data_IF_986237943369
#
_entry.id   IF_986237943369
#
_cell.length_a   1.000
_cell.length_b   1.000
_cell.length_c   1.000
_cell.angle_alpha   90.00
_cell.angle_beta   90.00
_cell.angle_gamma   90.00
#
_symmetry.space_group_name_H-M   'P 1'
#
loop_
_entity.id
_entity.type
_entity.pdbx_description
1 polymer ?
#
# COMPACT_ATOMS: atom_id res chain seq x y z
N UNK A 1 19.23 44.58 32.67
CA UNK A 1 18.50 44.21 31.79
C UNK A 1 18.45 43.64 30.70
N UNK A 2 17.85 42.13 30.29
CA UNK A 2 18.66 40.84 29.76
C UNK A 2 17.20 40.86 28.03
N UNK A 3 18.34 41.08 26.89
CA UNK A 3 17.73 40.97 25.61
C UNK A 3 17.38 39.48 25.29
N UNK A 4 16.30 38.70 25.70
CA UNK A 4 16.09 37.40 25.21
C UNK A 4 16.62 37.22 23.89
N UNK A 5 17.60 36.70 23.52
CA UNK A 5 17.80 36.01 22.01
C UNK A 5 16.77 34.93 21.83
N UNK A 6 15.97 35.08 20.67
CA UNK A 6 15.17 34.19 20.14
C UNK A 6 16.47 32.61 19.50
N UNK A 7 15.69 31.73 19.94
CA UNK A 7 16.30 30.66 20.23
C UNK A 7 16.03 30.14 18.69
N UNK A 8 17.47 30.12 17.78
CA UNK A 8 17.23 29.82 16.42
C UNK A 8 17.52 27.84 16.90
N UNK A 9 16.25 27.21 16.97
CA UNK A 9 16.71 25.68 17.08
C UNK A 9 17.35 25.06 16.22
N UNK A 10 18.69 24.30 16.56
CA UNK A 10 19.74 24.08 15.49
C UNK A 10 19.54 22.65 14.95
N UNK A 11 18.15 21.70 15.26
CA UNK A 11 17.90 20.58 14.61
C UNK A 11 17.39 20.89 13.36
N UNK A 12 16.31 21.92 13.09
CA UNK A 12 15.90 22.17 11.67
C UNK A 12 16.79 22.40 10.29
N UNK A 13 16.87 20.62 9.69
CA UNK A 13 17.76 20.46 8.85
C UNK A 13 17.30 21.48 7.57
N UNK A 14 17.88 22.06 6.69
CA UNK A 14 17.51 23.04 5.69
C UNK A 14 16.67 22.18 5.08
N UNK A 15 15.07 22.45 4.62
CA UNK A 15 13.97 22.04 4.01
C UNK A 15 15.12 21.47 2.65
N UNK A 16 14.66 20.30 2.25
CA UNK A 16 15.56 19.99 1.09
C UNK A 16 14.60 20.43 -0.12
N UNK A 17 15.47 21.23 -1.26
CA UNK A 17 14.54 21.57 -2.21
C UNK A 17 14.29 20.64 -3.12
N UNK A 18 13.01 20.54 -3.34
CA UNK A 18 11.93 19.49 -4.35
C UNK A 18 13.15 19.60 -5.68
N UNK A 19 12.68 17.88 -6.31
CA UNK A 19 14.00 17.92 -7.46
C UNK A 19 13.12 18.73 -8.23
N UNK A 20 13.50 19.05 -9.80
CA UNK A 20 13.28 19.81 -10.91
C UNK A 20 12.36 18.56 -11.49
N UNK A 21 10.86 19.01 -11.67
CA UNK A 21 9.97 18.38 -12.03
C UNK A 21 10.25 17.62 -13.89
N UNK A 22 11.47 18.12 -14.47
CA UNK A 22 11.67 17.57 -15.70
C UNK A 22 12.72 15.91 -15.71
N UNK A 23 12.88 16.40 -14.22
CA UNK A 23 13.64 14.51 -13.49
C UNK A 23 12.53 13.54 -13.48
N UNK A 24 11.47 13.98 -13.11
CA UNK A 24 10.15 12.90 -12.53
C UNK A 24 8.54 12.73 -13.50
N UNK A 25 9.23 13.53 -15.16
CA UNK A 25 8.32 12.94 -15.54
C UNK A 25 7.52 11.48 -16.16
N UNK A 26 7.99 9.97 -15.49
CA UNK A 26 7.78 8.97 -15.22
C UNK A 26 6.32 9.25 -13.97
N UNK A 27 6.82 9.70 -12.87
CA UNK A 27 5.65 9.71 -12.08
C UNK A 27 4.57 10.47 -12.19
N UNK A 28 4.69 11.58 -13.30
CA UNK A 28 3.16 12.73 -13.96
C UNK A 28 2.56 11.26 -14.62
N UNK A 29 2.92 10.58 -15.91
CA UNK A 29 2.70 9.50 -16.95
C UNK A 29 1.83 8.32 -15.92
N UNK A 30 2.21 7.93 -14.94
CA UNK A 30 2.03 6.98 -13.70
C UNK A 30 0.64 7.70 -12.57
N UNK A 31 0.79 8.99 -12.83
CA UNK A 31 -0.79 9.37 -11.78
C UNK A 31 -2.16 8.86 -12.35
N UNK A 32 -2.51 9.29 -13.45
CA UNK A 32 -4.30 8.27 -13.93
C UNK A 32 -4.00 6.36 -13.90
N UNK A 33 -2.77 6.12 -14.14
CA UNK A 33 -2.69 4.96 -13.70
C UNK A 33 -2.44 4.08 -12.44
N UNK A 34 -2.33 4.97 -11.74
CA UNK A 34 -3.34 4.75 -9.88
C UNK A 34 -4.85 3.90 -9.92
N UNK A 35 -4.97 3.27 -8.72
CA UNK A 35 -6.25 2.55 -8.78
C UNK A 35 -7.80 3.13 -9.11
N UNK A 36 -7.51 4.34 -7.77
CA UNK A 36 -8.82 5.34 -7.85
C UNK A 36 -8.93 6.43 -9.11
N UNK A 37 -7.57 6.85 -9.79
CA UNK A 37 -8.00 7.81 -10.92
C UNK A 37 -8.70 6.49 -12.00
N UNK A 38 -7.86 5.31 -12.26
CA UNK A 38 -7.90 4.63 -13.19
C UNK A 38 -8.89 3.94 -13.44
N UNK A 39 -9.73 3.49 -12.49
CA UNK A 39 -10.92 3.25 -12.32
C UNK A 39 -12.06 4.52 -12.55
N UNK A 40 -11.91 5.44 -12.11
CA UNK A 40 -12.66 7.15 -12.03
C UNK A 40 -12.62 7.28 -13.76
N UNK A 41 -11.27 7.02 -14.78
CA UNK A 41 -11.57 7.64 -15.88
C UNK A 41 -11.84 6.65 -16.74
N UNK A 42 -11.95 5.34 -16.35
CA UNK A 42 -12.76 4.17 -17.22
C UNK A 42 -14.13 4.29 -16.76
N UNK A 43 -14.69 4.38 -15.76
CA UNK A 43 -16.21 4.91 -15.59
C UNK A 43 -16.56 6.02 -16.52
N UNK A 44 -15.83 7.13 -16.57
CA UNK A 44 -15.99 8.41 -17.43
C UNK A 44 -16.25 8.30 -18.58
N UNK A 45 -14.99 7.59 -18.83
CA UNK A 45 -14.93 7.07 -20.64
C UNK A 45 -16.14 6.19 -20.99
N UNK A 46 -16.55 4.79 -20.30
CA UNK A 46 -17.46 4.14 -20.43
C UNK A 46 -19.46 4.96 -20.27
N UNK A 47 -18.92 6.04 -19.41
CA UNK A 47 -20.38 7.10 -19.60
C UNK A 47 -20.53 7.65 -20.62
N UNK A 48 -19.80 7.39 -21.67
CA UNK A 48 -20.08 8.21 -23.18
C UNK A 48 -20.82 7.16 -24.38
N UNK A 49 -21.22 5.97 -23.18
CA UNK A 49 -22.04 5.17 -24.44
C UNK A 49 -23.73 5.35 -23.97
N UNK A 50 -23.65 6.36 -22.86
CA UNK A 50 -24.94 6.82 -21.97
C UNK A 50 -25.76 7.01 -23.12
N UNK A 51 -25.71 7.75 -23.60
CA UNK A 51 -26.52 8.53 -24.84
C UNK A 51 -27.84 8.16 -25.65
N UNK A 52 -27.49 6.52 -26.03
CA UNK A 52 -28.24 5.90 -26.18
C UNK A 52 -29.74 5.78 -25.34
N UNK A 53 -29.40 6.05 -24.02
CA UNK A 53 -30.31 5.80 -22.67
C UNK A 53 -31.12 6.81 -23.07
N UNK A 54 -30.90 8.03 -23.61
CA UNK A 54 -31.71 9.14 -23.57
C UNK A 54 -32.55 9.32 -25.03
N UNK A 55 -33.50 8.16 -24.97
CA UNK A 55 -34.18 7.95 -25.99
C UNK A 55 -35.08 8.91 -26.35
N UNK A 56 -35.38 9.79 -25.67
CA UNK A 56 -36.14 11.11 -26.33
C UNK A 56 -35.31 12.28 -26.74
N UNK A 57 -34.58 12.41 -26.85
CA UNK A 57 -33.51 13.18 -27.34
C UNK A 57 -32.77 12.66 -28.74
N UNK A 58 -32.20 13.56 -30.24
CA UNK A 58 -31.92 13.37 -30.88
C UNK A 58 -30.29 12.79 -30.77
N UNK A 59 -29.66 12.04 -31.42
CA UNK A 59 -28.60 11.62 -30.92
C UNK A 59 -27.44 12.19 -30.78
N UNK A 60 -27.23 13.41 -31.84
CA UNK A 60 -26.36 14.57 -31.60
C UNK A 60 -26.18 15.32 -30.07
N UNK A 61 -27.74 15.69 -29.73
CA UNK A 61 -27.71 16.50 -28.62
C UNK A 61 -27.59 15.47 -27.89
N UNK A 62 -27.99 14.22 -27.59
CA UNK A 62 -28.01 13.13 -26.33
C UNK A 62 -26.72 13.22 -25.93
N UNK A 63 -25.60 12.90 -27.11
CA UNK A 63 -23.87 12.82 -27.01
C UNK A 63 -23.14 14.66 -26.39
N UNK A 64 -23.66 15.50 -27.29
CA UNK A 64 -23.37 16.90 -26.64
C UNK A 64 -23.58 16.78 -25.22
N UNK A 65 -24.69 16.28 -24.77
CA UNK A 65 -25.30 16.49 -23.46
C UNK A 65 -23.96 15.86 -22.37
N UNK A 66 -23.90 14.76 -22.50
CA UNK A 66 -23.11 13.05 -22.10
C UNK A 66 -21.44 13.84 -22.16
N UNK A 67 -21.14 14.18 -23.11
CA UNK A 67 -19.70 14.80 -23.60
C UNK A 67 -19.31 16.04 -22.72
N UNK A 68 -19.95 16.75 -22.59
CA UNK A 68 -20.50 18.05 -21.67
C UNK A 68 -20.13 17.48 -20.24
N UNK A 69 -20.76 16.43 -19.53
CA UNK A 69 -21.03 16.13 -18.64
C UNK A 69 -20.00 15.58 -18.35
N UNK A 70 -18.77 14.66 -19.04
CA UNK A 70 -17.85 13.95 -18.89
C UNK A 70 -16.85 14.77 -18.68
N UNK A 71 -16.61 16.03 -19.40
CA UNK A 71 -15.85 17.23 -19.78
C UNK A 71 -15.60 17.83 -18.42
N UNK A 72 -16.74 18.01 -17.62
CA UNK A 72 -17.35 18.80 -16.47
C UNK A 72 -16.24 18.02 -15.38
N UNK A 73 -17.11 16.29 -15.57
CA UNK A 73 -16.32 16.15 -14.50
C UNK A 73 -15.18 15.51 -14.27
N UNK A 74 -14.32 15.45 -15.62
CA UNK A 74 -12.88 15.02 -16.24
C UNK A 74 -12.26 16.56 -15.76
N UNK A 75 -12.39 18.00 -15.74
CA UNK A 75 -11.87 18.64 -15.45
C UNK A 75 -11.94 19.26 -14.38
N UNK A 76 -13.23 18.70 -13.60
CA UNK A 76 -12.98 18.91 -11.83
C UNK A 76 -11.98 17.97 -11.41
N UNK A 77 -11.70 16.91 -11.82
CA UNK A 77 -10.48 15.93 -11.29
C UNK A 77 -9.37 16.41 -11.11
N UNK A 78 -9.58 16.89 -12.78
CA UNK A 78 -8.17 17.62 -12.95
C UNK A 78 -7.65 19.00 -12.06
N UNK A 79 -8.53 19.70 -11.88
CA UNK A 79 -7.97 20.90 -10.72
C UNK A 79 -8.24 20.43 -9.40
N UNK A 80 -8.57 19.09 -9.13
CA UNK A 80 -8.64 18.41 -7.78
C UNK A 80 -6.66 17.96 -7.83
N UNK A 81 -6.86 17.38 -8.82
CA UNK A 81 -5.73 16.61 -9.16
C UNK A 81 -4.18 17.72 -8.86
N UNK A 82 -4.45 19.39 -9.42
CA UNK A 82 -3.54 20.43 -10.25
C UNK A 82 -3.40 20.89 -8.08
N UNK A 83 -4.88 20.95 -7.74
CA UNK A 83 -4.47 21.69 -6.09
C UNK A 83 -4.06 20.88 -5.60
N UNK A 84 -4.22 19.29 -5.36
CA UNK A 84 -3.28 18.62 -4.43
C UNK A 84 -1.85 18.24 -4.31
N UNK A 85 -1.41 18.54 -6.08
CA UNK A 85 -0.32 18.43 -6.13
C UNK A 85 0.40 19.54 -5.80
N UNK A 86 -0.19 20.92 -5.85
CA UNK A 86 1.02 21.50 -5.59
C UNK A 86 0.79 22.06 -3.63
N UNK A 87 -0.10 20.88 -3.37
CA UNK A 87 0.24 20.93 -1.83
C UNK A 87 1.03 19.50 -1.37
N UNK A 88 1.51 19.15 -3.10
CA UNK A 88 2.67 17.94 -2.44
C UNK A 88 2.11 16.78 -2.33
N UNK A 89 0.85 16.58 -2.59
CA UNK A 89 0.26 15.04 -2.42
C UNK A 89 -0.05 14.88 -3.62
N UNK A 90 0.02 13.38 -4.15
CA UNK A 90 0.59 12.83 -5.20
C UNK A 90 -0.27 11.52 -5.57
N UNK A 91 -0.39 10.68 -4.31
CA UNK A 91 -1.34 9.36 -4.28
C UNK A 91 -2.55 10.02 -3.86
N UNK A 92 -3.65 9.27 -5.16
CA UNK A 92 -5.08 9.80 -4.58
C UNK A 92 -5.66 8.80 -3.71
N UNK A 93 -4.63 7.67 -3.15
CA UNK A 93 -5.45 7.33 -2.04
C UNK A 93 -5.24 8.22 -0.33
N UNK A 94 -4.77 9.39 -0.93
CA UNK A 94 -4.42 10.27 0.13
C UNK A 94 -4.72 11.82 0.03
N UNK A 95 -5.55 11.41 -0.22
CA UNK A 95 -6.82 12.81 -0.51
C UNK A 95 -7.51 12.75 0.18
N UNK A 96 -7.77 13.89 0.26
CA UNK A 96 -8.82 14.05 1.71
C UNK A 96 -9.91 13.80 1.84
N UNK A 97 -10.95 13.44 2.90
CA UNK A 97 -12.15 13.11 2.78
C UNK A 97 -12.84 14.47 2.39
N UNK A 98 -12.57 15.61 3.03
CA UNK A 98 -13.30 16.75 2.61
C UNK A 98 -12.38 17.41 1.81
N UNK A 99 -12.98 18.06 0.61
CA UNK A 99 -12.41 18.62 -0.01
C UNK A 99 -12.53 20.02 0.05
N UNK A 100 -12.11 21.45 -0.64
CA UNK A 100 -12.27 22.69 -0.74
C UNK A 100 -13.80 22.61 -1.33
N UNK A 101 -14.89 23.25 -0.92
CA UNK A 101 -16.25 23.78 -1.85
C UNK A 101 -15.91 24.44 -2.92
N UNK A 102 -14.35 25.09 -2.43
CA UNK A 102 -14.45 26.18 -3.92
C UNK A 102 -13.92 25.37 -5.10
N UNK A 103 -13.22 24.42 -5.18
CA UNK A 103 -12.96 23.38 -6.26
C UNK A 103 -13.75 23.27 -6.96
N UNK A 104 -15.15 22.93 -6.80
CA UNK A 104 -16.24 22.82 -7.39
C UNK A 104 -16.67 23.75 -8.87
N UNK A 105 -16.15 25.00 -8.60
CA UNK A 105 -16.48 25.68 -9.48
C UNK A 105 -15.65 26.39 -10.38
N UNK A 106 -14.07 25.90 -10.02
CA UNK A 106 -13.06 26.15 -10.75
C UNK A 106 -13.10 25.74 -12.57
N UNK A 107 -13.38 24.09 -12.89
CA UNK A 107 -13.93 24.29 -14.19
C UNK A 107 -14.84 25.46 -14.84
N UNK A 108 -15.92 26.00 -14.22
CA UNK A 108 -16.89 26.78 -15.22
C UNK A 108 -16.02 28.30 -14.71
N UNK A 109 -15.18 28.61 -13.86
CA UNK A 109 -14.59 29.93 -13.64
C UNK A 109 -13.95 29.79 -14.91
N UNK A 110 -13.01 28.74 -15.38
CA UNK A 110 -11.50 28.40 -16.48
C UNK A 110 -12.39 28.58 -17.66
N UNK A 111 -13.92 28.16 -18.00
CA UNK A 111 -14.35 27.63 -19.20
C UNK A 111 -14.70 29.73 -19.79
N UNK A 112 -15.16 30.27 -18.68
CA UNK A 112 -15.42 31.84 -18.32
C UNK A 112 -14.15 32.64 -18.95
N UNK A 113 -13.05 32.23 -18.03
CA UNK A 113 -12.02 33.11 -18.57
C UNK A 113 -11.61 32.72 -20.22
N UNK A 114 -11.30 31.00 -20.21
CA UNK A 114 -11.03 31.29 -22.00
C UNK A 114 -12.02 31.93 -22.68
N UNK A 115 -13.10 32.11 -22.80
CA UNK A 115 -14.23 32.75 -23.45
C UNK A 115 -13.87 34.37 -23.58
N UNK A 116 -13.18 34.99 -22.08
CA UNK A 116 -12.75 36.40 -22.36
C UNK A 116 -11.92 36.44 -23.56
N UNK A 117 -10.95 35.43 -23.11
CA UNK A 117 -9.48 35.36 -23.37
C UNK A 117 -9.83 35.04 -25.00
N UNK A 118 -10.99 34.81 -25.60
CA UNK A 118 -11.45 33.93 -26.78
C UNK A 118 -11.86 35.09 -27.77
N UNK A 119 -12.75 36.25 -27.02
CA UNK A 119 -13.27 37.13 -27.68
C UNK A 119 -11.98 38.22 -28.18
N UNK A 120 -11.28 38.29 -26.83
CA UNK A 120 -10.41 39.55 -27.22
C UNK A 120 -9.23 39.07 -28.45
N UNK A 121 -8.53 37.82 -28.32
CA UNK A 121 -7.96 37.50 -30.03
C UNK A 121 -9.28 37.32 -31.13
N UNK A 122 -9.90 37.06 -30.76
CA UNK A 122 -10.89 37.03 -32.24
C UNK A 122 -11.19 38.49 -32.27
N UNK A 123 -11.52 39.48 -31.48
CA UNK A 123 -11.48 41.23 -31.50
C UNK A 123 -10.49 41.54 -32.42
N UNK A 124 -8.76 41.01 -31.42
CA UNK A 124 -7.73 41.91 -32.29
C UNK A 124 -7.39 41.21 -33.50
N UNK A 125 -7.98 40.10 -34.31
CA UNK A 125 -7.45 39.23 -35.11
C UNK A 125 -8.46 40.12 -36.29
N UNK A 126 -10.10 40.70 -35.97
CA UNK A 126 -10.66 41.66 -36.68
C UNK A 126 -9.93 42.83 -37.05
N UNK A 127 -9.47 43.51 -36.04
CA UNK A 127 -8.67 44.26 -36.31
C UNK A 127 -7.14 44.24 -37.18
N UNK A 128 -6.37 43.03 -36.65
CA UNK A 128 -5.30 42.55 -37.85
C UNK A 128 -5.07 41.77 -37.90
N UNK A 129 -4.73 40.50 -38.29
CA UNK A 129 -4.58 39.08 -38.79
C UNK A 129 -3.31 38.79 -38.02
N UNK A 130 -2.20 40.15 -37.99
CA UNK A 130 -0.97 39.56 -37.12
C UNK A 130 -1.56 39.49 -35.69
N UNK A 131 -2.38 41.41 -35.29
CA UNK A 131 -2.56 41.13 -33.77
C UNK A 131 -2.95 40.25 -33.25
N UNK A 132 -4.34 38.98 -34.01
CA UNK A 132 -4.47 38.24 -33.66
C UNK A 132 -4.18 36.97 -33.18
N UNK A 133 -3.17 36.68 -34.10
CA UNK A 133 -2.33 35.63 -34.32
C UNK A 133 -1.36 35.71 -32.92
N UNK A 134 -0.25 36.64 -33.21
CA UNK A 134 0.29 37.58 -31.32
C UNK A 134 -0.42 37.57 -30.37
N UNK A 135 -1.75 37.74 -30.23
CA UNK A 135 -2.67 37.04 -29.38
C UNK A 135 -2.95 36.09 -28.82
N UNK A 136 -3.40 34.97 -29.91
CA UNK A 136 -3.18 34.02 -29.63
C UNK A 136 -2.09 33.01 -28.95
N UNK A 137 -0.97 33.05 -29.47
CA UNK A 137 0.47 32.77 -28.91
C UNK A 137 0.33 33.39 -27.57
N UNK A 138 0.12 34.42 -27.15
CA UNK A 138 0.03 34.76 -25.97
C UNK A 138 -0.77 34.42 -25.05
N UNK A 139 -2.18 33.90 -25.39
CA UNK A 139 -3.13 33.12 -24.44
C UNK A 139 -2.53 31.79 -24.52
N UNK A 140 -1.53 30.63 -25.81
CA UNK A 140 -1.24 29.84 -25.53
C UNK A 140 -0.23 29.93 -24.28
N UNK A 141 0.57 30.74 -25.01
CA UNK A 141 1.98 30.65 -23.68
C UNK A 141 1.33 31.17 -21.96
N UNK A 142 0.49 31.97 -21.67
CA UNK A 142 -0.13 32.35 -20.88
C UNK A 142 -1.28 31.13 -20.07
N UNK A 143 -1.64 30.19 -20.46
CA UNK A 143 -2.38 29.27 -20.41
C UNK A 143 -2.34 28.85 -19.10
N UNK A 144 -0.92 27.95 -19.13
CA UNK A 144 -0.60 27.09 -17.56
C UNK A 144 -0.81 28.25 -16.66
N UNK A 145 -0.08 29.57 -16.93
CA UNK A 145 -0.56 30.71 -15.85
C UNK A 145 -1.58 30.67 -14.76
N UNK A 146 -2.63 31.03 -15.96
CA UNK A 146 -3.95 31.38 -16.04
C UNK A 146 -4.61 29.80 -15.16
N UNK A 147 -4.42 28.63 -15.65
CA UNK A 147 -4.57 27.87 -14.85
C UNK A 147 -4.02 27.64 -13.13
N UNK A 148 -2.52 27.90 -13.16
CA UNK A 148 -1.84 28.30 -11.87
C UNK A 148 -2.70 29.24 -11.14
N UNK A 149 -2.56 30.32 -11.46
CA UNK A 149 -3.68 31.86 -11.01
C UNK A 149 -4.92 31.06 -10.22
N UNK A 150 -5.63 30.50 -11.01
CA UNK A 150 -7.02 29.88 -10.55
C UNK A 150 -6.96 29.23 -9.73
N UNK A 151 -6.21 28.05 -9.63
CA UNK A 151 -5.88 26.92 -9.05
C UNK A 151 -5.57 27.81 -7.43
N UNK A 152 -4.78 28.75 -7.40
CA UNK A 152 -4.15 29.31 -6.36
C UNK A 152 -5.08 30.21 -5.54
N UNK A 153 -5.71 31.51 -6.41
CA UNK A 153 -6.95 32.64 -5.95
C UNK A 153 -8.26 32.28 -5.58
N UNK A 154 -8.55 31.03 -6.55
CA UNK A 154 -9.86 30.03 -6.36
C UNK A 154 -10.68 31.55 -7.48
N UNK A 155 -10.51 32.62 -7.67
CA UNK A 155 -11.07 33.65 -8.19
C UNK A 155 -10.92 34.33 -9.64
N UNK A 156 -12.17 34.43 -10.11
CA UNK A 156 -12.32 34.70 -11.69
C UNK A 156 -11.92 35.91 -11.48
N UNK A 157 -11.86 37.23 -11.05
CA UNK A 157 -11.27 38.64 -11.38
C UNK A 157 -10.05 38.59 -11.36
N UNK A 158 -9.57 37.89 -10.25
CA UNK A 158 -8.27 37.98 -9.70
C UNK A 158 -7.21 36.92 -10.65
N UNK A 159 -7.70 36.39 -12.11
CA UNK A 159 -7.48 35.26 -12.74
C UNK A 159 -7.38 35.97 -14.25
N UNK A 160 -8.39 36.58 -14.57
CA UNK A 160 -8.37 37.53 -15.54
C UNK A 160 -7.02 39.12 -15.65
N UNK A 161 -6.82 39.00 -14.26
CA UNK A 161 -5.48 40.39 -14.60
C UNK A 161 -4.21 39.68 -14.85
N UNK A 162 -3.69 40.20 -16.25
CA UNK A 162 -2.97 39.63 -16.90
C UNK A 162 -1.78 39.60 -15.89
N UNK A 163 -1.89 40.84 -15.04
CA UNK A 163 -0.27 40.81 -14.10
C UNK A 163 -0.22 39.59 -13.13
N UNK A 164 -1.45 39.31 -12.91
CA UNK A 164 -1.14 37.74 -11.69
C UNK A 164 -0.48 37.03 -12.68
N UNK A 165 -1.13 36.56 -13.26
CA UNK A 165 -0.44 35.54 -14.89
C UNK A 165 1.32 35.45 -15.38
N UNK A 166 1.17 36.98 -15.60
CA UNK A 166 2.64 37.12 -15.17
C UNK A 166 3.46 37.16 -13.86
N UNK A 167 3.39 37.50 -12.69
CA UNK A 167 3.70 37.48 -11.82
C UNK A 167 3.96 35.74 -11.52
N UNK A 168 3.02 34.39 -12.14
CA UNK A 168 3.12 33.24 -11.69
C UNK A 168 3.76 32.68 -12.97
N UNK A 169 4.59 33.43 -14.15
CA UNK A 169 5.80 32.77 -14.81
C UNK A 169 6.95 33.19 -14.44
N UNK A 170 6.91 34.41 -13.97
CA UNK A 170 8.08 35.22 -12.98
C UNK A 170 8.58 34.34 -11.86
N UNK A 171 7.14 34.10 -10.84
CA UNK A 171 7.79 33.07 -10.17
C UNK A 171 8.53 31.74 -10.15
N UNK A 172 7.70 31.14 -11.41
CA UNK A 172 8.58 29.93 -11.69
C UNK A 172 9.85 30.15 -12.66
N UNK A 173 10.17 30.77 -13.72
CA UNK A 173 11.24 31.72 -13.92
C UNK A 173 11.71 30.59 -14.91
N UNK A 174 12.61 30.58 -15.68
CA UNK A 174 13.08 29.63 -16.75
C UNK A 174 12.23 28.40 -16.97
N UNK A 175 12.30 28.13 -16.06
CA UNK A 175 11.67 26.19 -16.25
C UNK A 175 10.12 26.47 -16.37
N UNK A 176 9.74 27.67 -16.44
CA UNK A 176 8.22 28.09 -16.99
C UNK A 176 8.32 27.62 -18.41
N UNK A 177 9.25 27.48 -19.58
CA UNK A 177 9.53 27.66 -20.69
C UNK A 177 9.19 26.03 -21.13
N UNK A 178 10.15 25.46 -20.26
CA UNK A 178 10.33 23.91 -20.15
C UNK A 178 9.05 23.28 -19.99
N UNK A 179 8.11 23.66 -18.85
CA UNK A 179 6.69 23.60 -18.45
C UNK A 179 5.92 23.64 -19.93
N UNK A 180 5.94 24.93 -20.22
CA UNK A 180 5.22 24.94 -21.73
C UNK A 180 5.60 23.84 -22.79
N UNK A 181 6.90 23.93 -22.91
CA UNK A 181 7.32 23.19 -23.75
C UNK A 181 6.19 21.36 -23.57
N UNK A 182 6.71 20.93 -22.41
CA UNK A 182 5.84 19.51 -21.74
C UNK A 182 4.95 19.58 -22.14
N UNK A 183 4.03 20.89 -21.29
CA UNK A 183 2.55 20.45 -22.13
C UNK A 183 2.08 21.22 -23.05
N UNK A 184 2.88 21.24 -24.30
CA UNK A 184 2.69 21.27 -25.66
C UNK A 184 2.95 19.78 -26.44
N UNK A 185 3.96 19.53 -26.05
CA UNK A 185 4.66 17.67 -26.09
C UNK A 185 3.25 16.76 -25.69
N UNK A 186 2.58 17.02 -24.56
CA UNK A 186 1.71 16.05 -24.29
C UNK A 186 0.57 16.67 -24.70
N UNK A 187 0.35 17.55 -25.07
CA UNK A 187 -0.95 18.01 -25.92
C UNK A 187 -0.51 17.42 -27.50
N UNK A 188 0.44 17.62 -27.72
CA UNK A 188 0.66 16.64 -29.39
C UNK A 188 0.41 15.30 -29.43
N UNK A 189 1.13 14.70 -28.11
CA UNK A 189 1.04 12.85 -27.91
C UNK A 189 -0.50 12.83 -27.77
N UNK A 190 -1.47 13.44 -27.09
CA UNK A 190 -2.84 13.07 -27.08
C UNK A 190 -3.31 12.99 -28.72
N UNK A 191 -3.15 13.98 -29.85
CA UNK A 191 -3.82 13.92 -31.15
C UNK A 191 -2.62 12.98 -32.00
N UNK A 192 -1.77 12.63 -31.54
CA UNK A 192 -0.93 11.28 -32.10
C UNK A 192 -0.95 10.18 -31.28
N UNK A 193 -1.42 10.03 -30.12
CA UNK A 193 -1.99 8.86 -29.51
C UNK A 193 -3.58 8.21 -30.64
N UNK A 194 -4.59 9.66 -30.18
CA UNK A 194 -5.62 9.17 -31.04
C UNK A 194 -5.39 8.96 -32.44
N UNK A 195 -4.68 9.25 -33.36
CA UNK A 195 -4.50 9.58 -34.36
C UNK A 195 -3.87 8.14 -34.92
N UNK A 196 -3.54 7.08 -34.28
CA UNK A 196 -2.61 6.05 -34.11
C UNK A 196 -3.83 5.03 -34.10
N UNK A 197 -4.95 4.97 -33.04
CA UNK A 197 -5.70 4.10 -32.35
C UNK A 197 -6.80 4.38 -32.58
N UNK A 198 -7.57 5.50 -33.30
CA UNK A 198 -8.82 5.44 -34.42
C UNK A 198 -8.83 4.79 -35.01
N UNK A 199 -7.64 4.48 -36.31
CA UNK A 199 -7.73 3.58 -37.04
C UNK A 199 -8.01 1.54 -36.87
N UNK A 200 -7.80 1.43 -35.32
CA UNK A 200 -7.45 0.53 -34.80
C UNK A 200 -9.26 -0.13 -34.24
N UNK A 201 -10.00 0.49 -34.32
CA UNK A 201 -10.94 0.54 -33.32
C UNK A 201 -12.68 0.86 -34.62
N UNK A 202 -13.42 0.22 -34.64
CA UNK A 202 -14.65 0.44 -35.07
C UNK A 202 -15.87 0.44 -34.27
N UNK A 203 -16.77 1.29 -34.49
CA UNK A 203 -18.35 1.22 -34.02
C UNK A 203 -18.23 2.12 -32.71
N UNK A 204 -19.17 1.64 -31.93
CA UNK A 204 -19.58 2.44 -30.70
C UNK A 204 -18.42 2.66 -29.73
N UNK A 205 -17.43 1.61 -29.35
CA UNK A 205 -16.21 1.91 -28.51
C UNK A 205 -15.48 3.01 -28.69
N UNK A 206 -15.66 3.15 -29.64
CA UNK A 206 -14.75 4.60 -30.40
C UNK A 206 -14.72 5.69 -29.13
N UNK A 207 -15.79 6.18 -28.83
CA UNK A 207 -16.29 7.33 -28.21
C UNK A 207 -15.43 6.91 -26.55
N UNK A 208 -16.04 5.93 -25.93
CA UNK A 208 -14.98 5.69 -24.69
C UNK A 208 -13.90 5.86 -25.03
N UNK A 209 -13.18 5.53 -26.00
CA UNK A 209 -11.45 5.02 -26.16
C UNK A 209 -11.11 6.84 -26.47
N UNK A 210 -11.68 7.23 -27.01
CA UNK A 210 -11.16 8.89 -27.22
C UNK A 210 -11.52 9.73 -25.96
N UNK A 211 -12.53 9.32 -25.27
CA UNK A 211 -12.73 10.20 -24.05
C UNK A 211 -11.47 9.61 -22.76
N UNK A 212 -11.57 7.95 -22.95
CA UNK A 212 -10.09 7.91 -21.85
C UNK A 212 -8.80 8.46 -22.32
N UNK A 213 -8.63 8.81 -23.53
CA UNK A 213 -7.48 9.50 -24.33
C UNK A 213 -7.48 10.50 -23.84
N UNK A 214 -8.56 11.29 -23.75
CA UNK A 214 -8.59 12.97 -23.43
C UNK A 214 -8.50 12.70 -22.25
N UNK A 215 -8.86 12.18 -21.50
CA UNK A 215 -9.44 12.30 -19.84
C UNK A 215 -7.13 11.76 -18.86
N UNK A 216 -6.61 10.95 -19.50
CA UNK A 216 -5.98 10.39 -19.26
C UNK A 216 -4.44 11.51 -19.50
N UNK A 217 -4.66 12.35 -20.57
CA UNK A 217 -3.70 13.07 -21.16
C UNK A 217 -4.08 14.63 -20.18
N UNK A 218 -5.13 15.08 -20.02
CA UNK A 218 -5.58 15.49 -19.05
C UNK A 218 -5.52 15.75 -17.71
N UNK A 219 -4.71 14.57 -16.99
CA UNK A 219 -4.49 14.78 -15.80
C UNK A 219 -3.37 14.58 -15.73
N UNK A 220 -2.65 13.77 -16.78
CA UNK A 220 -1.12 13.90 -16.43
C UNK A 220 -0.60 15.43 -16.95
N UNK A 221 -1.33 16.86 -17.33
CA UNK A 221 -1.17 17.80 -17.95
C UNK A 221 -1.28 18.66 -16.24
N UNK A 222 -2.31 18.33 -15.23
CA UNK A 222 -3.16 18.32 -14.37
C UNK A 222 -1.59 18.07 -13.26
N UNK A 223 -1.03 16.96 -13.06
CA UNK A 223 -0.22 16.44 -12.25
C UNK A 223 1.05 17.06 -12.27
N UNK A 224 1.49 17.19 -13.78
CA UNK A 224 3.06 18.22 -14.07
C UNK A 224 2.57 19.70 -13.68
N UNK A 225 1.13 20.25 -13.63
CA UNK A 225 0.88 21.74 -13.48
C UNK A 225 0.96 21.90 -12.21
N UNK A 226 0.20 20.98 -11.25
CA UNK A 226 0.50 20.85 -9.51
C UNK A 226 1.85 20.43 -9.09
N UNK A 227 2.75 19.98 -9.78
CA UNK A 227 4.09 19.56 -9.21
C UNK A 227 4.84 20.68 -10.02
N UNK A 228 4.51 21.85 -10.65
CA UNK A 228 5.44 22.64 -11.19
C UNK A 228 5.05 23.59 -9.92
N UNK A 229 3.68 23.72 -9.60
CA UNK A 229 3.69 24.49 -8.37
C UNK A 229 4.22 24.31 -7.19
N UNK A 230 4.08 22.69 -6.79
CA UNK A 230 5.00 22.37 -5.69
C UNK A 230 6.72 22.73 -5.50
N UNK A 231 7.21 22.88 -6.55
CA UNK A 231 8.59 22.72 -7.03
C UNK A 231 8.54 24.33 -6.54
N UNK A 232 7.95 25.25 -6.63
CA UNK A 232 8.15 26.91 -6.06
C UNK A 232 7.08 27.23 -4.97
N UNK A 233 6.60 26.19 -4.05
CA UNK A 233 5.28 26.49 -3.30
C UNK A 233 6.11 27.55 -2.54
N UNK A 234 7.11 27.53 -1.90
CA UNK A 234 7.60 28.93 -1.28
C UNK A 234 7.45 29.94 -1.67
N UNK A 235 7.62 30.43 -3.05
CA UNK A 235 7.74 31.22 -3.69
C UNK A 235 6.31 31.71 -4.22
N UNK A 236 5.30 30.91 -4.10
CA UNK A 236 3.67 30.72 -4.27
C UNK A 236 3.15 31.13 -2.99
N UNK A 237 3.79 30.69 -1.55
CA UNK A 237 2.68 31.18 -0.82
C UNK A 237 1.93 29.97 -0.74
N UNK A 238 2.27 28.61 -0.85
CA UNK A 238 1.42 26.93 -0.51
C UNK A 238 2.02 26.48 0.32
N UNK A 239 1.25 26.59 1.66
CA UNK A 239 1.08 25.63 3.05
C UNK A 239 1.35 23.95 2.56
N UNK A 240 2.04 23.44 2.28
CA UNK A 240 2.19 21.80 2.33
C UNK A 240 1.35 21.21 2.97
N UNK A 241 0.52 20.03 2.95
CA UNK A 241 -0.35 19.10 3.83
C UNK A 241 0.44 18.62 4.37
N UNK A 242 0.25 17.71 5.11
CA UNK A 242 1.32 16.39 6.33
C UNK A 242 0.91 15.31 5.20
N UNK A 243 2.22 14.61 5.37
CA UNK A 243 2.82 13.84 3.92
C UNK A 243 3.10 14.51 2.65
N UNK A 244 3.49 15.62 2.63
CA UNK A 244 3.80 16.54 1.80
C UNK A 244 4.83 16.24 1.00
N UNK A 245 5.06 15.49 -0.60
CA UNK A 245 6.50 15.77 -0.98
C UNK A 245 6.60 14.08 -1.69
N UNK A 246 7.05 14.48 -2.79
CA UNK A 246 7.66 13.17 -3.67
C UNK A 246 9.37 12.59 -2.90
N UNK A 247 10.07 13.71 -2.73
CA UNK A 247 11.50 13.72 -2.36
C UNK A 247 11.38 13.11 -0.60
N UNK A 248 10.09 12.96 0.53
CA UNK A 248 10.54 11.80 1.13
C UNK A 248 10.92 11.00 0.95
N UNK A 249 12.37 10.14 0.76
CA UNK A 249 12.47 8.93 0.17
C UNK A 249 12.01 7.92 1.03
N UNK A 250 10.70 7.54 0.25
CA UNK A 250 10.32 5.96 0.78
C UNK A 250 10.42 5.88 2.38
N UNK A 251 10.17 6.51 3.23
CA UNK A 251 10.02 6.16 4.58
C UNK A 251 8.18 6.17 4.29
N UNK A 252 8.31 4.35 4.48
CA UNK A 252 6.96 3.68 4.38
C UNK A 252 5.40 4.29 5.06
N UNK A 253 4.85 4.47 4.55
CA UNK A 253 3.43 5.58 5.02
C UNK A 253 3.69 4.16 6.34
N UNK A 254 3.67 5.28 7.30
CA UNK A 254 3.86 4.47 8.98
C UNK A 254 2.18 4.10 9.08
N UNK A 255 1.74 2.85 8.04
CA UNK A 255 0.69 2.60 8.26
C UNK A 255 0.40 1.77 9.74
N UNK A 256 0.85 1.55 10.44
CA UNK A 256 0.96 1.24 12.14
C UNK A 256 -0.46 1.79 12.60
N UNK A 257 -1.21 1.24 13.52
CA UNK A 257 -2.52 1.87 13.78
C UNK A 257 -1.47 2.38 15.01
N UNK A 258 -2.28 3.31 16.57
CA UNK A 258 -1.47 3.81 17.40
C UNK A 258 -1.10 2.65 18.31
N UNK A 259 -1.72 1.80 18.51
CA UNK A 259 -1.68 0.64 19.09
C UNK A 259 0.14 -0.15 18.75
N UNK A 260 0.05 -0.07 17.02
CA UNK A 260 1.55 -0.85 16.51
C UNK A 260 2.75 0.34 16.82
N UNK A 261 2.52 1.46 16.79
CA UNK A 261 3.25 2.92 17.27
C UNK A 261 3.76 2.60 18.42
N UNK A 262 2.48 2.73 19.78
CA UNK A 262 3.29 2.00 20.63
C UNK A 262 3.67 0.70 21.23
N UNK A 263 3.22 -0.08 20.28
CA UNK A 263 4.20 -1.16 20.51
C UNK A 263 5.53 -1.50 20.11
N UNK A 264 5.90 -0.40 18.68
CA UNK A 264 7.38 -0.51 18.39
C UNK A 264 8.05 0.13 19.14
N UNK A 265 7.37 1.73 20.00
CA UNK A 265 8.18 2.35 20.92
C UNK A 265 8.44 1.99 21.78
N UNK A 266 7.38 0.47 22.30
CA UNK A 266 8.35 -0.33 23.77
C UNK A 266 9.52 -1.23 23.77
N UNK A 267 9.12 -2.08 21.90
CA UNK A 267 10.14 -2.57 21.68
C UNK A 267 11.80 -2.05 21.74
N UNK A 268 11.34 -1.11 20.95
CA UNK A 268 12.73 0.07 20.34
C UNK A 268 13.69 0.42 21.89
N UNK A 269 13.00 0.69 23.40
CA UNK A 269 12.81 0.86 24.31
C UNK A 269 13.79 -0.52 25.16
N UNK A 270 12.97 -1.62 25.03
CA UNK A 270 13.25 -2.92 24.72
C UNK A 270 14.66 -2.92 24.60
N UNK A 271 14.57 -2.82 23.42
CA UNK A 271 16.02 -3.14 22.41
C UNK A 271 16.87 -2.36 23.29
N UNK A 272 16.86 -0.98 22.91
CA UNK A 272 17.80 0.08 23.67
C UNK A 272 18.74 -0.62 25.17
N UNK A 273 17.91 -1.16 25.96
CA UNK A 273 18.61 -1.53 27.40
C UNK A 273 18.88 -2.77 26.82
N UNK A 274 18.73 -3.51 26.08
CA UNK A 274 19.49 -4.92 25.52
C UNK A 274 20.85 -4.41 24.96
N UNK A 275 21.25 -3.22 24.00
CA UNK A 275 22.26 -2.86 23.41
C UNK A 275 23.27 -2.50 24.24
N UNK A 276 22.30 -1.78 25.45
CA UNK A 276 23.16 -1.03 26.44
C UNK A 276 23.84 -1.66 27.48
N UNK A 277 23.56 -3.19 27.90
CA UNK A 277 24.14 -4.42 28.27
C UNK A 277 23.08 -4.51 29.59
N UNK A 278 22.09 -3.75 29.30
CA UNK A 278 21.39 -4.17 30.78
C UNK A 278 19.90 -4.71 30.75
N UNK A 279 20.15 -6.39 30.57
CA UNK A 279 19.08 -6.84 30.52
C UNK A 279 18.44 -7.45 31.44
N UNK A 280 19.05 -7.25 32.52
CA UNK A 280 18.14 -7.33 33.96
C UNK A 280 17.04 -5.98 33.92
N UNK A 281 17.22 -5.16 33.67
CA UNK A 281 16.11 -3.65 33.46
C UNK A 281 15.17 -4.21 32.09
N UNK A 282 15.52 -4.94 30.96
CA UNK A 282 14.62 -5.09 30.36
C UNK A 282 14.04 -6.61 30.25
N UNK A 283 14.47 -7.28 31.42
CA UNK A 283 13.47 -8.31 31.76
C UNK A 283 12.35 -7.89 32.35
N UNK A 284 12.92 -7.46 33.29
CA UNK A 284 11.61 -6.14 34.34
C UNK A 284 10.63 -5.77 33.65
N UNK A 285 10.86 -4.72 32.89
CA UNK A 285 9.93 -4.21 31.94
C UNK A 285 9.39 -4.60 30.99
N UNK A 286 9.87 -5.94 30.44
CA UNK A 286 9.00 -7.08 29.53
C UNK A 286 7.86 -8.01 30.38
N UNK A 287 8.49 -8.45 31.50
CA UNK A 287 7.60 -9.00 32.74
C UNK A 287 6.57 -7.53 32.78
N UNK A 288 6.59 -6.89 33.24
CA UNK A 288 5.41 -5.98 33.30
C UNK A 288 4.01 -5.70 32.24
N UNK A 289 4.91 -5.71 31.06
CA UNK A 289 4.25 -5.18 29.96
C UNK A 289 3.53 -7.12 29.86
N UNK A 290 4.12 -7.87 30.08
CA UNK A 290 3.35 -9.27 29.86
C UNK A 290 2.71 -9.90 30.82
N UNK A 291 2.19 -8.68 32.17
CA UNK A 291 1.79 -9.25 33.58
C UNK A 291 -0.18 -8.46 32.91
N UNK A 292 0.74 -7.27 32.64
CA UNK A 292 -0.69 -6.06 32.34
C UNK A 292 -1.05 -6.51 30.57
N UNK A 293 -0.59 -7.29 29.60
CA UNK A 293 -0.89 -7.28 28.57
C UNK A 293 -0.87 -8.93 28.44
N UNK A 294 -1.10 -10.04 29.55
CA UNK A 294 -0.86 -11.14 29.02
C UNK A 294 -1.42 -12.44 27.77
N UNK A 295 -2.67 -11.46 27.26
CA UNK A 295 -2.90 -12.08 25.95
C UNK A 295 -2.73 -11.52 24.71
N UNK A 296 -2.28 -10.62 24.61
CA UNK A 296 -1.18 -9.99 23.59
C UNK A 296 0.08 -10.76 23.07
N UNK A 297 0.49 -10.96 21.80
CA UNK A 297 1.00 -11.73 21.39
C UNK A 297 2.63 -10.98 20.87
N UNK A 298 2.50 -9.86 20.80
CA UNK A 298 3.96 -8.66 21.25
C UNK A 298 4.18 -8.76 22.45
N UNK A 299 3.72 -8.43 23.41
CA UNK A 299 4.13 -8.28 24.90
C UNK A 299 4.54 -9.66 25.19
N UNK A 300 4.33 -10.89 25.14
CA UNK A 300 4.73 -12.11 24.92
C UNK A 300 6.05 -12.25 24.33
N UNK A 301 6.28 -11.99 23.05
CA UNK A 301 7.13 -12.33 22.82
C UNK A 301 8.18 -11.63 23.13
N UNK A 302 8.17 -10.22 23.25
CA UNK A 302 9.11 -9.46 23.74
C UNK A 302 9.77 -10.03 25.10
N UNK A 303 8.49 -10.35 26.09
CA UNK A 303 9.30 -11.23 26.91
C UNK A 303 10.16 -12.61 27.19
N UNK A 304 9.69 -12.97 26.16
CA UNK A 304 10.46 -14.37 25.64
C UNK A 304 11.89 -14.06 24.53
N UNK A 305 12.13 -13.16 23.99
CA UNK A 305 13.66 -12.62 23.78
C UNK A 305 14.15 -12.01 24.74
N UNK A 306 13.67 -11.29 25.88
CA UNK A 306 14.79 -10.71 26.60
C UNK A 306 14.92 -12.41 27.38
N UNK A 307 14.06 -13.20 28.17
CA UNK A 307 14.35 -14.29 28.88
C UNK A 307 15.67 -15.03 27.94
N UNK A 308 15.67 -14.90 26.31
CA UNK A 308 16.13 -16.09 25.90
C UNK A 308 17.70 -15.26 25.88
N UNK A 309 17.93 -14.11 25.76
CA UNK A 309 19.23 -13.63 25.96
C UNK A 309 19.38 -13.76 27.21
N UNK A 310 18.60 -13.08 28.61
CA UNK A 310 19.00 -13.53 30.43
C UNK A 310 19.76 -14.55 30.78
N UNK A 311 20.93 -14.66 30.96
CA UNK A 311 21.90 -15.52 31.70
C UNK A 311 20.93 -16.18 33.27
N UNK A 312 21.05 -17.22 33.47
CA UNK A 312 20.39 -17.81 34.63
C UNK A 312 18.76 -17.82 34.53
N UNK A 313 18.31 -17.36 33.47
CA UNK A 313 16.64 -17.55 33.52
C UNK A 313 15.97 -18.44 32.55
N UNK A 314 17.19 -19.74 32.33
CA UNK A 314 16.76 -20.77 31.38
C UNK A 314 15.39 -21.05 32.26
N UNK A 315 15.08 -21.28 33.17
CA UNK A 315 14.00 -22.25 34.10
C UNK A 315 12.63 -21.48 33.90
N UNK A 316 12.87 -20.03 34.15
CA UNK A 316 11.62 -19.13 33.71
C UNK A 316 11.21 -19.18 32.17
N UNK A 317 11.66 -19.00 31.25
CA UNK A 317 12.13 -19.39 30.10
C UNK A 317 11.09 -20.04 29.40
N UNK A 318 10.90 -21.47 30.20
CA UNK A 318 10.79 -22.86 30.01
C UNK A 318 9.75 -22.73 30.03
N UNK A 319 9.04 -22.12 31.38
CA UNK A 319 7.57 -22.36 32.16
C UNK A 319 7.21 -21.25 31.52
N UNK A 320 7.89 -19.76 31.05
CA UNK A 320 6.86 -19.31 29.71
C UNK A 320 6.63 -19.82 28.54
N UNK A 321 7.56 -20.62 28.08
CA UNK A 321 7.10 -21.00 26.45
C UNK A 321 6.44 -22.20 26.76
N UNK A 322 5.88 -22.92 28.07
CA UNK A 322 4.46 -23.84 27.92
C UNK A 322 2.90 -22.82 27.60
N UNK A 323 3.04 -21.81 27.57
CA UNK A 323 1.97 -20.61 27.97
C UNK A 323 1.76 -20.17 26.19
N UNK A 324 3.24 -19.75 26.11
CA UNK A 324 3.49 -18.39 24.71
C UNK A 324 3.07 -19.72 23.63
N UNK A 325 3.71 -20.87 23.36
CA UNK A 325 4.03 -21.53 22.12
C UNK A 325 2.15 -21.48 21.94
N UNK A 326 1.57 -22.39 22.95
CA UNK A 326 0.32 -23.02 22.53
C UNK A 326 -0.16 -21.24 22.12
N UNK A 327 -0.32 -20.03 22.42
CA UNK A 327 -0.87 -18.94 22.42
C UNK A 327 -0.76 -18.69 20.64
N UNK A 328 0.81 -18.57 20.12
CA UNK A 328 1.22 -18.18 19.25
C UNK A 328 0.52 -19.33 17.92
N UNK A 329 0.46 -20.61 18.39
CA UNK A 329 -0.29 -21.87 17.35
C UNK A 329 -1.57 -21.11 17.39
N UNK A 330 -2.53 -20.78 18.12
CA UNK A 330 -4.23 -20.51 18.40
C UNK A 330 -4.25 -18.80 17.27
N UNK A 331 -2.81 -18.39 17.63
CA UNK A 331 -2.88 -17.00 16.68
C UNK A 331 -2.62 -16.86 15.57
N UNK A 332 -2.51 -17.79 15.15
CA UNK A 332 -1.97 -18.94 13.59
C UNK A 332 -0.52 -18.47 13.51
N UNK A 333 0.24 -18.06 14.00
CA UNK A 333 1.97 -17.94 13.96
C UNK A 333 2.32 -19.10 14.20
N UNK A 334 2.23 -20.36 13.22
CA UNK A 334 2.74 -21.28 13.17
C UNK A 334 4.45 -21.12 13.29
N UNK A 335 5.15 -20.57 12.37
CA UNK A 335 6.22 -20.52 12.23
C UNK A 335 7.03 -19.86 13.28
N UNK A 336 6.75 -18.47 14.03
CA UNK A 336 6.94 -18.19 15.62
C UNK A 336 7.21 -19.09 16.57
N UNK A 337 6.06 -20.13 16.87
CA UNK A 337 5.87 -20.91 17.47
C UNK A 337 7.39 -22.62 17.62
N UNK A 338 7.23 -22.72 16.09
CA UNK A 338 8.69 -23.91 15.80
C UNK A 338 9.61 -22.59 16.41
N UNK A 339 10.28 -21.39 15.98
CA UNK A 339 11.45 -20.71 16.80
C UNK A 339 11.55 -20.74 18.11
N UNK A 340 10.29 -20.31 18.78
CA UNK A 340 10.13 -19.95 20.32
C UNK A 340 10.45 -21.53 20.44
N UNK A 341 10.08 -23.11 20.01
CA UNK A 341 10.47 -24.26 20.45
C UNK A 341 11.48 -24.36 20.56
N UNK A 342 12.51 -24.53 19.30
CA UNK A 342 13.75 -24.50 18.91
C UNK A 342 14.99 -23.65 19.85
N UNK A 343 13.95 -22.52 20.06
CA UNK A 343 15.12 -22.03 20.91
C UNK A 343 15.10 -22.53 22.52
N UNK A 344 13.79 -22.97 23.05
CA UNK A 344 14.04 -23.93 24.37
C UNK A 344 14.82 -25.11 24.10
N UNK A 345 14.43 -25.60 23.10
CA UNK A 345 15.53 -26.77 22.96
C UNK A 345 17.14 -26.78 22.79
N UNK A 346 17.20 -25.34 22.26
CA UNK A 346 18.84 -25.14 22.41
C UNK A 346 19.21 -25.18 23.61
N UNK A 347 18.56 -24.57 24.19
CA UNK A 347 18.62 -24.18 26.02
C UNK A 347 18.79 -25.56 26.90
N UNK A 348 17.87 -26.02 26.74
CA UNK A 348 17.28 -27.45 27.25
C UNK A 348 16.75 -28.44 26.20
N UNK A 349 17.89 -29.66 25.70
CA UNK A 349 17.74 -30.54 25.04
C UNK A 349 16.12 -31.25 25.33
N UNK A 350 15.92 -32.07 27.14
CA UNK A 350 14.89 -32.10 27.12
C UNK A 350 13.47 -31.36 27.38
N UNK A 351 13.59 -30.24 26.65
CA UNK A 351 12.36 -29.59 27.02
C UNK A 351 11.57 -30.29 25.79
N UNK A 352 10.21 -30.12 26.87
CA UNK A 352 8.75 -30.87 25.96
C UNK A 352 7.50 -29.89 26.33
N UNK A 353 6.57 -29.89 25.55
CA UNK A 353 5.13 -29.08 25.89
C UNK A 353 4.56 -30.41 26.93
N UNK A 354 4.20 -29.68 27.55
CA UNK A 354 2.63 -30.15 28.60
C UNK A 354 1.66 -30.50 27.91
N UNK A 355 0.96 -29.55 26.84
CA UNK A 355 -0.34 -29.61 26.52
C UNK A 355 -0.19 -30.62 25.01
N UNK A 356 -0.73 -31.39 25.22
CA UNK A 356 -0.79 -32.55 24.00
C UNK A 356 -1.43 -32.05 22.80
N UNK A 357 -2.55 -31.24 22.92
CA UNK A 357 -2.73 -30.52 21.38
C UNK A 357 -2.26 -29.85 20.91
N UNK A 358 -1.52 -28.38 21.56
CA UNK A 358 -0.25 -27.81 21.43
C UNK A 358 1.21 -28.38 20.74
N UNK A 359 1.11 -29.87 21.65
CA UNK A 359 2.18 -30.50 20.71
C UNK A 359 1.72 -31.03 19.54
N UNK A 360 0.63 -31.77 19.51
CA UNK A 360 0.38 -31.95 18.20
C UNK A 360 -0.02 -31.35 16.84
N UNK A 361 -0.29 -30.11 17.48
CA UNK A 361 -0.17 -28.61 16.43
C UNK A 361 0.86 -27.98 16.11
N UNK A 362 1.81 -27.82 16.99
CA UNK A 362 3.32 -27.82 16.50
C UNK A 362 4.07 -28.78 15.42
N UNK A 363 3.71 -30.14 15.74
CA UNK A 363 4.10 -31.20 15.30
C UNK A 363 3.92 -30.91 13.14
N UNK A 364 2.43 -31.08 13.50
CA UNK A 364 1.63 -30.46 12.04
C UNK A 364 2.07 -28.99 11.73
N UNK A 365 2.07 -27.76 12.32
CA UNK A 365 3.52 -26.89 11.93
C UNK A 365 4.24 -26.90 11.60
N UNK A 366 5.70 -27.96 11.78
CA UNK A 366 6.53 -28.59 11.20
C UNK A 366 6.77 -28.83 10.04
N UNK A 367 5.85 -30.12 10.06
CA UNK A 367 5.17 -31.11 8.82
C UNK A 367 4.91 -29.99 7.53
N UNK A 368 4.05 -29.44 7.70
CA UNK A 368 3.54 -28.27 7.10
C UNK A 368 4.99 -27.16 6.40
N UNK A 369 5.59 -27.07 7.13
CA UNK A 369 6.65 -25.62 7.16
C UNK A 369 7.78 -26.69 6.55
N UNK A 370 7.64 -28.36 6.13
CA UNK A 370 8.63 -28.93 5.20
C UNK A 370 10.00 -29.72 6.04
N UNK A 371 9.57 -29.59 7.53
CA UNK A 371 10.95 -30.04 8.54
C UNK A 371 10.09 -31.14 9.22
N UNK A 372 10.26 -31.98 8.26
CA UNK A 372 10.32 -33.68 8.91
C UNK A 372 10.79 -34.30 10.24
N UNK A 373 12.22 -33.61 10.06
CA UNK A 373 13.12 -34.33 11.32
C UNK A 373 12.58 -33.52 12.40
N UNK A 374 12.18 -32.25 12.73
CA UNK A 374 11.91 -31.65 13.78
C UNK A 374 10.03 -31.85 13.82
N UNK A 375 9.28 -32.66 13.46
CA UNK A 375 7.75 -32.83 13.72
C UNK A 375 7.74 -34.54 14.28
N UNK A 376 8.78 -34.87 13.91
CA UNK A 376 8.95 -36.28 14.77
C UNK A 376 9.75 -35.78 16.15
N UNK A 377 11.00 -34.97 16.19
CA UNK A 377 11.22 -34.62 17.82
C UNK A 377 10.05 -34.09 18.43
N UNK A 378 9.35 -33.38 17.76
CA UNK A 378 8.39 -32.87 18.90
C UNK A 378 7.41 -34.28 19.62
N UNK A 379 7.25 -35.32 18.53
CA UNK A 379 5.96 -36.10 18.98
C UNK A 379 7.20 -37.52 19.15
N UNK A 380 8.00 -37.27 19.29
CA UNK A 380 8.82 -38.09 20.38
C UNK A 380 8.46 -38.33 22.14
N UNK A 381 8.19 -39.92 22.21
CA UNK A 381 8.06 -40.56 23.54
C UNK A 381 6.21 -39.53 23.58
N UNK A 382 5.54 -39.13 22.92
CA UNK A 382 3.86 -38.43 22.63
C UNK A 382 3.32 -39.55 23.90
N UNK A 383 3.12 -40.60 23.15
CA UNK A 383 2.54 -41.53 23.45
C UNK A 383 2.67 -42.28 24.90
N UNK A 384 4.26 -41.84 25.36
CA UNK A 384 3.88 -42.55 26.35
C UNK A 384 4.08 -41.13 28.18
N UNK A 385 4.13 -39.52 27.13
CA UNK A 385 3.77 -38.29 27.87
C UNK A 385 2.37 -38.22 28.07
N UNK A 386 1.38 -38.68 27.12
CA UNK A 386 0.19 -38.36 27.04
C UNK A 386 -0.75 -39.81 26.89
N UNK A 387 -0.55 -40.67 28.12
CA UNK A 387 -1.52 -42.04 27.73
C UNK A 387 -2.88 -41.76 28.06
N UNK A 388 -3.56 -42.95 26.38
CA UNK A 388 -5.05 -42.74 26.89
C UNK A 388 -5.44 -41.37 26.07
N UNK A 389 -4.85 -40.52 26.21
CA UNK A 389 -5.69 -39.04 25.76
C UNK A 389 -5.91 -39.19 24.01
N UNK A 390 -6.96 -38.06 23.57
CA UNK A 390 -8.39 -38.68 22.12
C UNK A 390 -6.54 -38.09 20.91
N UNK A 391 -5.78 -37.41 21.22
CA UNK A 391 -4.81 -36.78 20.21
C UNK A 391 -4.05 -38.22 19.99
N UNK A 392 -3.54 -39.52 20.74
CA UNK A 392 -2.30 -40.40 20.54
C UNK A 392 -2.53 -41.06 19.34
N UNK A 393 -3.88 -41.26 18.72
CA UNK A 393 -3.90 -42.05 17.30
C UNK A 393 -3.53 -41.20 16.41
N UNK A 394 -4.09 -39.71 16.25
CA UNK A 394 -3.75 -38.79 15.42
C UNK A 394 -2.03 -38.25 15.42
N UNK A 395 -1.53 -38.29 16.59
CA UNK A 395 -0.18 -38.41 16.72
C UNK A 395 0.92 -39.57 15.84
N UNK A 396 0.21 -40.68 15.86
CA UNK A 396 1.02 -41.64 15.18
C UNK A 396 0.27 -41.98 13.68
N UNK A 397 -0.75 -41.60 13.30
CA UNK A 397 -0.72 -40.93 12.04
C UNK A 397 0.02 -40.17 11.29
N UNK A 398 0.25 -38.85 11.94
CA UNK A 398 1.30 -38.03 11.07
C UNK A 398 2.62 -38.44 11.30
N UNK A 399 3.18 -39.46 12.14
CA UNK A 399 4.57 -39.98 12.88
C UNK A 399 4.48 -40.44 11.43
N UNK A 400 3.40 -41.80 11.00
CA UNK A 400 3.45 -42.63 9.90
C UNK A 400 3.56 -41.71 8.71
N UNK A 401 2.47 -40.43 8.72
CA UNK A 401 2.96 -39.83 7.01
C UNK A 401 4.54 -38.93 7.05
N UNK A 402 5.04 -38.79 8.26
CA UNK A 402 5.93 -37.98 8.05
C UNK A 402 7.13 -38.84 7.42
N UNK A 403 7.25 -40.43 8.11
CA UNK A 403 8.58 -41.08 7.88
C UNK A 403 8.24 -41.40 6.21
N UNK A 404 6.65 -41.89 5.87
CA UNK A 404 6.61 -42.22 4.54
C UNK A 404 7.23 -41.16 4.15
N UNK A 405 6.51 -39.77 3.58
CA UNK A 405 6.29 -38.83 3.06
C UNK A 405 7.75 -38.14 2.21
N UNK A 406 7.87 -37.64 4.07
CA UNK A 406 8.79 -36.80 4.69
C UNK A 406 10.33 -37.54 4.46
N UNK A 407 10.65 -38.59 5.31
CA UNK A 407 12.10 -39.26 5.39
C UNK A 407 11.87 -40.56 4.72
N UNK A 408 11.41 -41.25 3.25
CA UNK A 408 11.10 -42.05 2.86
C UNK A 408 11.38 -43.34 3.62
N UNK A 409 11.42 -43.13 4.91
CA UNK A 409 10.80 -44.47 5.66
C UNK A 409 10.19 -45.22 5.50
N UNK A 410 9.74 -46.20 4.97
CA UNK A 410 8.65 -46.85 4.60
C UNK A 410 8.28 -48.29 5.69
N UNK A 411 9.69 -48.55 6.00
CA UNK A 411 10.09 -49.86 6.48
C UNK A 411 9.60 -49.46 8.52
N UNK A 412 9.86 -47.93 8.75
CA UNK A 412 9.56 -48.05 9.98
C UNK A 412 7.68 -47.13 9.99
N UNK A 413 7.54 -46.81 8.76
CA UNK A 413 5.86 -46.30 9.10
C UNK A 413 5.29 -47.58 9.07
N UNK A 414 5.33 -48.91 8.41
CA UNK A 414 4.59 -49.46 8.45
C UNK A 414 4.70 -50.45 9.79
N UNK A 415 5.71 -50.27 10.77
CA UNK A 415 6.20 -50.18 12.15
C UNK A 415 4.69 -50.01 13.12
N UNK A 416 4.61 -48.21 13.05
CA UNK A 416 3.89 -47.63 13.39
C UNK A 416 2.67 -47.69 12.86
N UNK A 417 2.09 -48.56 11.70
CA UNK A 417 1.05 -48.69 11.22
C UNK A 417 0.64 -50.20 12.11
N UNK A 418 1.71 -51.44 12.23
CA UNK A 418 1.16 -52.13 13.42
C UNK A 418 0.97 -51.88 14.58
N UNK A 419 1.31 -50.64 15.13
CA UNK A 419 1.86 -50.63 16.46
C UNK A 419 0.26 -49.62 17.05
N UNK A 420 -0.54 -48.67 15.70
CA UNK A 420 -1.78 -48.12 15.88
C UNK A 420 -2.90 -49.17 15.58
N UNK A 421 -2.78 -50.25 14.79
CA UNK A 421 -3.89 -51.71 14.83
C UNK A 421 -3.98 -51.81 16.05
N UNK A 422 -2.74 -52.80 16.77
CA UNK A 422 -2.88 -52.94 17.70
C UNK A 422 -3.64 -52.60 19.01
N UNK A 423 -2.96 -50.93 18.65
CA UNK A 423 -3.68 -49.98 19.95
C UNK A 423 -5.09 -49.25 19.81
N UNK A 424 -5.04 -49.21 18.91
CA UNK A 424 -6.06 -48.28 18.47
C UNK A 424 -7.17 -48.71 17.20
N UNK A 425 -7.21 -49.78 16.90
CA UNK A 425 -7.79 -49.84 15.58
C UNK A 425 -9.07 -49.51 15.02
N UNK A 426 -9.91 -48.79 16.02
CA UNK A 426 -11.27 -48.63 15.31
C UNK A 426 -11.09 -46.66 15.26
N UNK A 427 -9.90 -46.39 15.55
CA UNK A 427 -9.74 -44.85 15.25
C UNK A 427 -9.56 -44.70 13.71
N UNK A 428 -10.33 -43.36 13.81
CA UNK A 428 -10.36 -42.74 12.19
C UNK A 428 -8.93 -42.91 11.30
N UNK A 429 -7.62 -42.26 12.41
CA UNK A 429 -6.45 -42.42 12.31
C UNK A 429 -5.98 -43.53 11.54
N UNK A 430 -6.16 -45.25 12.42
CA UNK A 430 -6.01 -46.05 11.78
C UNK A 430 -5.99 -46.32 10.00
N UNK A 431 -7.49 -46.05 9.85
CA UNK A 431 -7.99 -46.18 8.30
C UNK A 431 -6.85 -45.17 7.60
N UNK A 432 -6.73 -43.84 8.00
CA UNK A 432 -6.40 -43.12 7.29
C UNK A 432 -4.52 -43.82 6.64
N UNK A 433 -3.85 -44.10 8.15
CA UNK A 433 -2.74 -44.59 8.10
C UNK A 433 -2.21 -45.96 6.90
N UNK A 434 -3.45 -46.94 7.21
CA UNK A 434 -3.92 -48.00 6.29
C UNK A 434 -3.90 -47.60 4.90
N UNK A 435 -4.86 -46.31 4.88
CA UNK A 435 -4.60 -45.95 2.88
C UNK A 435 -4.12 -45.32 2.79
N UNK A 436 -2.46 -44.89 3.77
CA UNK A 436 -1.53 -44.15 2.94
C UNK A 436 -0.64 -45.16 2.52
N UNK A 437 -0.67 -46.03 3.72
CA UNK A 437 0.63 -47.03 3.25
C UNK A 437 0.28 -48.09 2.29
N UNK A 438 -1.46 -48.28 1.65
CA UNK A 438 -1.72 -49.30 0.88
C UNK A 438 -0.69 -50.02 -0.52
N UNK A 439 0.36 -49.09 -0.87
CA UNK A 439 0.80 -49.61 -1.60
C UNK A 439 2.29 -50.61 -1.62
N UNK A 440 2.46 -50.37 -0.26
CA UNK A 440 3.49 -50.79 0.79
C UNK A 440 3.38 -51.89 1.68
N UNK A 441 1.66 -52.36 1.80
CA UNK A 441 1.33 -53.59 2.56
C UNK A 441 1.62 -54.87 2.35
N UNK A 442 2.00 -55.87 2.26
CA UNK A 442 2.20 -57.17 1.47
C UNK A 442 1.06 -57.61 1.12
N UNK A 443 1.20 -57.97 -0.26
CA UNK A 443 -0.41 -58.42 -0.99
C UNK A 443 -0.83 -59.58 -0.43
N UNK A 444 -2.00 -59.50 0.56
CA UNK A 444 -2.00 -60.33 1.65
C UNK A 444 -2.99 -59.98 2.88
N UNK A 445 -2.76 -58.53 3.30
CA UNK A 445 -3.60 -57.91 4.07
C UNK A 445 -4.95 -56.90 3.71
N UNK A 446 -5.73 -57.05 2.71
CA UNK A 446 -6.42 -56.66 2.01
C UNK A 446 -8.25 -57.36 1.69
N UNK A 447 -8.32 -58.13 3.03
CA UNK A 447 -9.30 -59.21 2.99
C UNK A 447 -9.56 -59.44 4.39
N UNK A 448 -10.26 -58.99 4.84
CA UNK A 448 -11.07 -59.07 6.61
C UNK A 448 -12.04 -57.87 6.98
#
# INVERSE_FOLDING_TARGET
>A
MAIHATGIDPSAQPAKRPAPFWQRLNTFFTFPLQSKPLMYSLLLALSSMLFKVIFFLPDALGILIVEIGILLAASRYSFKVTALGSRGIYKAEDYPSELDPDWKNLPWKLFAILMVQGFVVGWLQRLSPTLGTLAWLAVCFLLPATQIVLVQTCSFTETLNPANAWNAVRTIGWPYLLLCLFLFLLSQGTFIALGMLLPLFKGWILLPIVNWVLIYFSWVMASLLGYAMYQNHEAFGIDLLPGAGLDDDETPVDRRTPRQIEQDAIDAQVAELVTAGNVTAAVAMAYEEQRTRGEEVPAQRRYHRVLALAEGKTATLLDHAQRYIPLLLRSGQSSDAIKAFQTCRSKDADFVLQDAAATLNLAKAAWNAGDASLALAVLQGFDRRFKDHDSVPAAYELVARVLLQGLNRTDMALRVLATLESRHPDAEATRETRWLLRNHLPQGAAGG
#
